data_IF_746058518018
#
_entry.id   IF_746058518018
#
_cell.length_a   1.000
_cell.length_b   1.000
_cell.length_c   1.000
_cell.angle_alpha   90.00
_cell.angle_beta   90.00
_cell.angle_gamma   90.00
#
_symmetry.space_group_name_H-M   'P 1'
#
loop_
_entity.id
_entity.type
_entity.pdbx_description
1 polymer ?
#
# COMPACT_ATOMS: atom_id res chain seq x y z
N UNK A 1 -15.40 -52.63 -59.58
CA UNK A 1 -16.17 -52.31 -58.26
C UNK A 1 -15.61 -51.49 -57.85
N UNK A 2 -16.38 -50.52 -57.26
CA UNK A 2 -15.94 -49.40 -56.61
C UNK A 2 -16.93 -49.32 -55.48
N UNK A 3 -17.02 -49.56 -54.25
CA UNK A 3 -17.94 -49.32 -53.01
C UNK A 3 -18.03 -47.79 -52.65
N UNK A 4 -19.17 -47.33 -52.47
CA UNK A 4 -19.50 -46.00 -52.20
C UNK A 4 -19.21 -46.17 -50.66
N UNK A 5 -17.72 -45.15 -50.46
CA UNK A 5 -17.91 -44.64 -48.83
C UNK A 5 -19.07 -43.85 -47.81
N UNK A 6 -20.22 -44.51 -47.36
CA UNK A 6 -21.18 -43.66 -47.25
C UNK A 6 -20.31 -42.50 -45.66
N UNK A 7 -21.03 -41.31 -45.96
CA UNK A 7 -20.77 -40.27 -44.99
C UNK A 7 -21.00 -40.66 -43.79
N UNK A 8 -19.95 -39.93 -42.92
CA UNK A 8 -19.90 -40.63 -41.09
C UNK A 8 -20.52 -39.02 -40.32
N UNK A 9 -21.42 -38.70 -41.08
CA UNK A 9 -22.15 -37.61 -40.50
C UNK A 9 -23.42 -37.39 -39.83
N UNK A 10 -24.13 -38.72 -40.30
CA UNK A 10 -25.19 -39.62 -39.37
C UNK A 10 -25.09 -40.10 -38.03
N UNK A 11 -24.06 -40.23 -37.38
CA UNK A 11 -23.25 -41.50 -36.08
C UNK A 11 -23.56 -39.98 -34.92
N UNK A 12 -23.87 -38.80 -35.33
CA UNK A 12 -23.50 -38.04 -34.28
C UNK A 12 -25.56 -37.47 -33.84
N UNK A 13 -25.85 -38.42 -33.05
CA UNK A 13 -26.90 -37.99 -32.76
C UNK A 13 -27.35 -36.32 -31.94
N UNK A 14 -28.36 -36.25 -31.93
CA UNK A 14 -28.63 -34.69 -31.46
C UNK A 14 -28.09 -34.70 -29.94
N UNK A 15 -27.35 -33.63 -29.98
CA UNK A 15 -26.55 -33.35 -28.97
C UNK A 15 -27.84 -33.07 -28.00
N UNK A 16 -27.64 -33.57 -26.45
CA UNK A 16 -28.39 -33.97 -25.43
C UNK A 16 -28.37 -32.11 -24.97
N UNK A 17 -29.76 -31.64 -25.08
CA UNK A 17 -29.86 -30.06 -24.09
C UNK A 17 -29.11 -30.10 -23.04
N UNK A 18 -28.11 -28.83 -22.76
CA UNK A 18 -27.51 -28.92 -21.57
C UNK A 18 -29.24 -29.16 -20.18
N UNK A 19 -28.22 -29.87 -19.80
CA UNK A 19 -28.71 -30.14 -18.10
C UNK A 19 -28.63 -28.66 -17.40
N UNK A 20 -29.79 -28.35 -17.57
CA UNK A 20 -30.09 -27.21 -16.76
C UNK A 20 -30.06 -27.63 -15.50
N UNK A 21 -29.41 -27.67 -14.53
CA UNK A 21 -29.65 -27.76 -13.13
C UNK A 21 -30.10 -26.39 -12.38
N UNK A 22 -31.59 -27.27 -12.54
CA UNK A 22 -32.68 -26.35 -11.98
C UNK A 22 -32.24 -26.46 -10.55
N UNK A 23 -31.32 -25.53 -9.87
CA UNK A 23 -31.13 -25.26 -8.17
C UNK A 23 -32.15 -25.10 -7.51
N UNK A 24 -32.36 -26.83 -7.25
CA UNK A 24 -33.34 -26.39 -5.74
C UNK A 24 -32.40 -26.15 -4.95
N UNK A 25 -33.11 -24.16 -4.59
CA UNK A 25 -32.48 -23.75 -3.41
C UNK A 25 -32.65 -24.68 -2.17
N UNK A 26 -32.01 -25.53 -1.81
CA UNK A 26 -31.75 -25.96 -0.48
C UNK A 26 -31.88 -25.49 0.27
N UNK A 27 -32.28 -25.49 1.55
CA UNK A 27 -31.99 -25.18 3.06
C UNK A 27 -30.63 -24.10 3.00
N UNK A 28 -29.87 -25.48 2.96
CA UNK A 28 -28.59 -25.73 3.42
C UNK A 28 -28.14 -24.12 2.75
N UNK A 29 -27.98 -24.19 0.82
CA UNK A 29 -28.27 -22.70 0.19
C UNK A 29 -27.80 -21.62 0.85
N UNK A 30 -29.24 -21.56 1.15
CA UNK A 30 -29.93 -20.33 2.02
C UNK A 30 -29.38 -19.65 2.95
N UNK A 31 -28.92 -21.20 3.87
CA UNK A 31 -28.67 -20.94 5.24
C UNK A 31 -26.61 -20.32 5.17
N UNK A 32 -26.13 -21.29 4.45
CA UNK A 32 -24.86 -20.95 3.58
C UNK A 32 -24.45 -18.97 3.15
N UNK A 33 -25.93 -19.07 2.28
CA UNK A 33 -25.94 -17.52 1.95
C UNK A 33 -26.24 -16.46 3.02
N UNK A 34 -27.09 -16.48 3.81
CA UNK A 34 -26.97 -16.18 5.03
C UNK A 34 -26.20 -15.88 6.08
N UNK A 35 -25.42 -16.95 6.44
CA UNK A 35 -24.13 -16.83 6.91
C UNK A 35 -22.84 -16.26 6.60
N UNK A 36 -22.76 -16.01 4.95
CA UNK A 36 -21.85 -14.97 4.45
C UNK A 36 -22.33 -13.53 4.40
N UNK A 37 -23.46 -13.37 4.06
CA UNK A 37 -23.92 -12.03 4.36
C UNK A 37 -23.83 -11.91 5.39
N UNK A 38 -24.32 -12.07 6.38
CA UNK A 38 -23.84 -11.95 7.72
C UNK A 38 -23.11 -11.28 8.11
N UNK A 39 -21.67 -12.42 7.82
CA UNK A 39 -20.12 -12.36 8.02
C UNK A 39 -19.55 -11.02 7.26
N UNK A 40 -20.70 -11.08 5.77
CA UNK A 40 -19.92 -9.52 4.87
C UNK A 40 -20.55 -8.37 5.60
N UNK A 41 -21.37 -7.84 6.56
CA UNK A 41 -21.76 -7.31 7.02
C UNK A 41 -21.48 -7.14 8.28
N UNK A 42 -20.75 -7.67 9.02
CA UNK A 42 -20.24 -7.55 10.36
C UNK A 42 -18.87 -6.65 10.31
N UNK A 43 -18.12 -7.03 9.14
CA UNK A 43 -17.19 -5.56 8.58
C UNK A 43 -17.41 -4.37 8.67
N UNK A 44 -18.53 -3.84 8.06
CA UNK A 44 -18.53 -2.47 7.72
C UNK A 44 -19.06 -1.95 9.33
N UNK A 45 -19.95 -2.98 10.19
CA UNK A 45 -20.66 -2.53 11.01
C UNK A 45 -19.19 -2.62 12.54
N UNK A 46 -18.46 -3.08 12.42
CA UNK A 46 -17.59 -2.90 13.17
C UNK A 46 -16.68 -1.59 12.46
N UNK A 47 -16.44 -1.69 11.76
CA UNK A 47 -15.66 -0.47 11.35
C UNK A 47 -16.76 0.82 12.04
N UNK A 48 -18.08 0.48 11.79
CA UNK A 48 -18.69 2.06 12.07
C UNK A 48 -18.41 2.32 13.33
N UNK A 49 -19.12 1.03 13.99
CA UNK A 49 -18.76 1.25 15.75
C UNK A 49 -17.15 1.42 15.94
N UNK A 50 -16.22 1.17 15.87
CA UNK A 50 -14.50 1.60 16.06
C UNK A 50 -14.77 3.51 15.48
N UNK A 51 -15.09 3.85 14.22
CA UNK A 51 -15.52 5.16 14.40
C UNK A 51 -16.15 6.09 15.34
N UNK A 52 -17.49 5.34 15.72
CA UNK A 52 -17.84 5.92 16.86
C UNK A 52 -17.15 5.98 17.93
N UNK A 53 -16.84 4.60 18.52
CA UNK A 53 -15.42 4.84 19.80
C UNK A 53 -14.71 5.79 19.76
N UNK A 54 -14.08 5.68 18.57
CA UNK A 54 -13.13 6.75 18.33
C UNK A 54 -13.35 8.55 18.50
N UNK A 55 -14.87 8.35 17.78
CA UNK A 55 -15.31 9.48 18.05
C UNK A 55 -15.71 10.37 19.43
N UNK A 56 -16.37 9.00 19.96
CA UNK A 56 -16.77 9.58 21.66
C UNK A 56 -15.13 9.65 22.55
N UNK A 57 -14.72 8.92 22.11
CA UNK A 57 -12.89 8.65 23.08
C UNK A 57 -12.56 10.59 22.70
N UNK A 58 -12.76 10.78 21.66
CA UNK A 58 -11.85 12.17 21.30
C UNK A 58 -13.20 13.27 21.21
N UNK A 59 -13.83 13.34 21.65
CA UNK A 59 -15.19 14.44 22.27
C UNK A 59 -14.14 15.46 23.08
N UNK A 60 -13.53 15.16 24.04
CA UNK A 60 -12.89 15.94 25.09
C UNK A 60 -12.26 16.71 24.38
N UNK A 61 -10.99 16.29 23.69
CA UNK A 61 -10.34 16.72 22.93
C UNK A 61 -10.59 17.90 22.09
N UNK A 62 -11.83 17.27 21.07
CA UNK A 62 -12.32 17.99 19.84
C UNK A 62 -13.04 19.54 20.58
N UNK A 63 -13.60 19.09 21.65
CA UNK A 63 -14.52 20.18 22.32
C UNK A 63 -13.30 21.67 22.55
N UNK A 64 -12.49 21.01 23.02
CA UNK A 64 -11.18 21.89 23.54
C UNK A 64 -10.39 22.51 22.59
N UNK A 65 -9.61 21.93 21.65
CA UNK A 65 -8.95 22.32 20.85
C UNK A 65 -9.39 22.46 19.19
N UNK A 66 -10.82 21.79 19.05
CA UNK A 66 -11.61 21.99 17.51
C UNK A 66 -10.38 21.56 16.89
N UNK A 67 -10.72 22.41 15.29
CA UNK A 67 -9.68 22.38 14.17
C UNK A 67 -8.51 22.64 14.30
N UNK A 68 -8.28 23.52 15.34
CA UNK A 68 -6.38 24.26 15.44
C UNK A 68 -5.92 22.54 16.05
N UNK A 69 -6.36 21.47 16.52
CA UNK A 69 -5.92 20.77 16.63
C UNK A 69 -5.22 19.95 15.15
N UNK A 70 -5.65 19.95 14.35
CA UNK A 70 -5.18 19.71 12.99
C UNK A 70 -3.50 20.55 12.46
N UNK A 71 -3.91 21.93 13.02
CA UNK A 71 -2.63 22.79 12.14
C UNK A 71 -2.29 23.36 13.36
N UNK A 72 -1.62 23.29 14.73
CA UNK A 72 -1.21 23.44 15.48
C UNK A 72 0.25 22.18 15.94
N UNK A 73 1.70 22.61 16.14
CA UNK A 73 2.65 21.89 16.07
C UNK A 73 3.24 22.12 17.16
N UNK A 74 2.49 21.77 18.57
CA UNK A 74 2.83 22.13 20.26
C UNK A 74 2.04 20.74 20.31
N UNK A 75 3.04 19.59 21.42
CA UNK A 75 2.52 19.00 21.39
C UNK A 75 3.42 18.51 23.11
N UNK A 76 2.75 18.66 24.30
CA UNK A 76 3.44 18.66 25.68
C UNK A 76 2.29 18.50 26.26
N UNK A 77 2.05 17.30 27.11
CA UNK A 77 1.46 16.74 27.59
C UNK A 77 1.21 16.99 29.46
N UNK A 78 2.18 17.88 29.49
CA UNK A 78 2.50 18.46 31.18
C UNK A 78 1.27 19.76 30.92
N UNK A 79 1.31 20.58 29.67
CA UNK A 79 0.98 21.76 29.42
C UNK A 79 -0.59 21.30 29.21
N UNK A 80 -0.91 20.35 28.89
CA UNK A 80 -1.85 20.02 28.52
C UNK A 80 -2.63 20.67 27.14
N UNK A 81 -1.46 20.78 26.18
CA UNK A 81 -1.79 21.86 24.86
C UNK A 81 -1.05 20.40 23.63
N UNK A 82 -2.03 19.99 22.92
CA UNK A 82 -1.97 19.28 21.83
C UNK A 82 -2.18 19.70 20.55
N UNK A 83 -1.80 19.13 19.65
CA UNK A 83 -1.64 19.75 18.21
C UNK A 83 -1.00 18.79 17.28
N UNK A 84 -1.82 18.04 16.35
CA UNK A 84 -1.18 16.94 15.55
C UNK A 84 -0.68 17.08 14.24
N UNK A 85 -0.35 18.56 14.01
CA UNK A 85 0.57 19.32 12.74
C UNK A 85 1.70 18.11 11.97
N UNK A 86 2.70 17.93 13.44
CA UNK A 86 4.05 17.72 12.84
C UNK A 86 4.06 15.77 12.70
N UNK A 87 2.38 15.13 13.49
CA UNK A 87 2.43 14.19 13.42
C UNK A 87 1.86 13.47 11.98
N UNK A 88 0.93 14.69 11.35
CA UNK A 88 0.11 14.39 10.03
C UNK A 88 1.63 14.22 9.42
N UNK A 89 2.21 15.99 8.98
CA UNK A 89 3.37 15.90 7.88
C UNK A 89 4.14 14.73 8.33
N UNK A 90 4.63 14.14 9.44
CA UNK A 90 5.36 13.13 9.37
C UNK A 90 4.92 11.49 9.02
N UNK A 91 3.77 11.52 9.27
CA UNK A 91 3.14 10.45 8.90
C UNK A 91 2.68 10.27 6.76
N UNK A 92 2.44 11.14 6.47
CA UNK A 92 2.53 11.74 4.72
C UNK A 92 3.95 11.89 4.36
N UNK A 93 5.00 12.91 4.70
CA UNK A 93 5.82 12.67 4.63
C UNK A 93 6.76 11.34 4.13
N UNK A 94 6.82 10.73 5.56
CA UNK A 94 7.28 9.27 5.27
C UNK A 94 6.53 8.30 4.26
N UNK A 95 5.55 8.40 4.56
CA UNK A 95 4.56 7.48 3.37
C UNK A 95 4.92 7.47 1.99
N UNK A 96 4.92 8.97 1.85
CA UNK A 96 5.60 9.53 0.29
C UNK A 96 6.80 8.73 0.10
N UNK A 97 7.77 9.29 0.80
CA UNK A 97 9.01 8.96 0.73
C UNK A 97 9.48 7.63 0.65
N UNK A 98 8.36 6.49 1.24
CA UNK A 98 8.69 4.72 0.98
C UNK A 98 7.85 5.12 -0.14
N UNK A 99 6.85 5.30 -0.64
CA UNK A 99 6.49 4.79 -2.00
C UNK A 99 7.41 5.20 -3.02
N UNK A 100 8.04 6.40 -3.06
CA UNK A 100 8.53 6.89 -4.27
C UNK A 100 10.45 6.57 -4.36
N UNK A 101 10.48 5.59 -3.18
CA UNK A 101 11.78 4.32 -3.56
C UNK A 101 10.84 3.11 -3.63
N UNK A 102 9.71 2.42 -3.28
CA UNK A 102 9.79 1.29 -3.18
C UNK A 102 8.82 0.73 -4.29
N UNK A 103 8.20 1.59 -4.93
CA UNK A 103 7.26 2.07 -6.19
C UNK A 103 8.06 1.49 -7.73
N UNK A 104 9.25 2.27 -7.93
CA UNK A 104 9.97 1.78 -8.79
C UNK A 104 10.54 0.64 -9.01
N UNK A 105 11.03 0.49 -7.60
CA UNK A 105 11.42 -1.13 -7.56
C UNK A 105 10.68 -2.12 -7.74
N UNK A 106 9.98 -2.15 -7.27
CA UNK A 106 8.62 -3.58 -6.99
C UNK A 106 7.97 -3.01 -8.59
N UNK A 107 7.59 -2.62 -9.33
CA UNK A 107 7.55 -2.45 -10.14
C UNK A 107 8.28 -2.77 -11.82
N UNK A 108 9.93 -2.76 -10.94
CA UNK A 108 11.10 -2.96 -11.68
C UNK A 108 11.10 -4.61 -11.50
N UNK A 109 11.29 -5.06 -10.56
CA UNK A 109 11.32 -6.64 -10.03
C UNK A 109 10.27 -7.16 -10.58
N UNK A 110 8.96 -6.97 -10.70
CA UNK A 110 7.13 -7.72 -10.95
C UNK A 110 7.79 -7.80 -12.61
N UNK A 111 7.86 -6.64 -12.96
CA UNK A 111 8.00 -6.89 -14.23
C UNK A 111 9.21 -7.84 -14.86
N UNK A 112 10.35 -7.96 -14.49
CA UNK A 112 11.41 -8.83 -14.57
C UNK A 112 10.90 -10.06 -14.16
N UNK A 113 10.58 -10.52 -13.85
CA UNK A 113 10.04 -11.77 -13.18
C UNK A 113 8.68 -12.28 -14.36
N UNK A 114 7.79 -11.47 -14.55
CA UNK A 114 6.65 -11.99 -15.12
C UNK A 114 7.18 -11.47 -16.59
N UNK A 115 8.30 -11.20 -17.10
CA UNK A 115 8.54 -11.05 -18.66
C UNK A 115 9.92 -11.47 -19.31
N UNK A 116 10.97 -11.71 -18.65
CA UNK A 116 12.01 -11.45 -18.79
C UNK A 116 12.60 -12.85 -17.90
N UNK A 117 12.56 -13.24 -16.74
CA UNK A 117 12.90 -13.99 -15.63
C UNK A 117 12.87 -15.50 -16.68
N UNK A 118 14.43 -15.94 -16.50
CA UNK A 118 13.73 -17.47 -16.99
C UNK A 118 13.19 -18.65 -15.91
N UNK A 119 12.41 -19.56 -16.54
CA UNK A 119 10.93 -20.22 -15.66
C UNK A 119 11.51 -20.57 -14.73
N UNK A 120 12.65 -21.31 -14.22
CA UNK A 120 13.30 -21.69 -13.03
C UNK A 120 13.60 -20.76 -12.33
N UNK A 121 14.05 -19.63 -12.27
CA UNK A 121 13.99 -18.31 -11.14
C UNK A 121 12.28 -17.84 -11.25
N UNK A 122 11.55 -17.95 -12.00
CA UNK A 122 10.01 -17.28 -11.47
C UNK A 122 9.82 -17.42 -10.34
N UNK A 123 9.24 -19.20 -10.02
CA UNK A 123 9.13 -18.98 -8.61
C UNK A 123 9.71 -19.89 -7.53
N UNK A 124 10.91 -19.54 -7.49
CA UNK A 124 12.02 -18.83 -6.29
C UNK A 124 12.05 -17.89 -5.73
N UNK A 125 12.00 -17.04 -6.38
CA UNK A 125 12.02 -15.47 -6.44
C UNK A 125 10.33 -14.75 -5.87
N UNK A 126 9.44 -15.43 -6.80
CA UNK A 126 8.32 -15.09 -6.12
C UNK A 126 7.76 -15.75 -4.26
N UNK A 127 8.34 -16.73 -4.04
CA UNK A 127 7.95 -17.61 -2.65
C UNK A 127 8.88 -16.73 -1.71
N UNK A 128 10.14 -16.26 -2.44
CA UNK A 128 11.34 -15.60 -1.83
C UNK A 128 10.32 -13.63 -1.14
N UNK A 129 9.44 -13.39 -2.25
CA UNK A 129 9.52 -12.26 -2.21
C UNK A 129 7.82 -12.40 -0.91
N UNK A 130 6.93 -13.32 -1.24
CA UNK A 130 6.16 -13.67 0.02
C UNK A 130 6.53 -13.59 1.20
N UNK A 131 7.59 -14.94 1.34
CA UNK A 131 8.49 -14.59 2.73
C UNK A 131 8.70 -13.53 3.25
N UNK A 132 9.19 -12.69 2.66
CA UNK A 132 9.49 -10.83 3.06
C UNK A 132 8.08 -10.41 3.60
N UNK A 133 7.18 -10.46 2.61
CA UNK A 133 5.89 -9.90 2.99
C UNK A 133 5.62 -10.76 4.16
N UNK A 134 5.74 -11.54 4.59
CA UNK A 134 5.06 -12.46 6.13
C UNK A 134 5.93 -12.06 7.26
N UNK A 135 7.61 -11.42 7.21
CA UNK A 135 7.95 -10.72 8.19
C UNK A 135 7.00 -9.88 9.04
N UNK A 136 7.26 -9.99 10.57
CA UNK A 136 6.32 -8.88 11.70
C UNK A 136 6.98 -7.72 11.23
N UNK A 137 6.76 -6.43 11.60
CA UNK A 137 7.42 -5.39 11.09
C UNK A 137 8.38 -5.14 12.35
N UNK A 138 8.08 -5.55 13.75
CA UNK A 138 9.12 -5.63 14.40
C UNK A 138 10.47 -6.27 13.98
N UNK A 139 10.56 -6.98 13.36
CA UNK A 139 11.88 -7.28 12.93
C UNK A 139 12.47 -6.72 12.11
N UNK A 140 12.18 -6.01 11.05
CA UNK A 140 12.38 -5.05 10.67
C UNK A 140 12.62 -3.57 11.26
N UNK A 141 11.97 -2.93 12.17
CA UNK A 141 12.31 -2.22 13.01
C UNK A 141 13.36 -2.88 13.82
N UNK A 142 13.64 -3.85 14.43
CA UNK A 142 15.04 -4.40 15.03
C UNK A 142 16.23 -4.52 14.36
N UNK A 143 15.79 -4.59 13.32
CA UNK A 143 16.89 -4.92 12.27
C UNK A 143 17.53 -3.70 11.59
N UNK A 144 16.38 -2.81 11.41
CA UNK A 144 16.74 -1.45 10.91
C UNK A 144 17.81 -0.46 12.11
N UNK A 145 17.19 -0.94 13.49
CA UNK A 145 17.79 -0.32 14.41
C UNK A 145 19.73 -0.45 14.57
N UNK A 146 20.03 -1.91 14.47
CA UNK A 146 21.28 -2.63 15.06
C UNK A 146 21.61 -3.01 13.30
N UNK A 147 21.40 -2.71 12.24
CA UNK A 147 21.81 -2.97 10.78
C UNK A 147 21.88 -1.44 9.84
N UNK A 148 20.66 -1.17 9.36
CA UNK A 148 20.54 -0.29 8.81
C UNK A 148 20.60 1.37 9.11
N UNK A 149 20.80 1.52 10.58
CA UNK A 149 21.03 2.68 10.60
C UNK A 149 22.60 2.72 10.75
N UNK A 150 23.12 1.64 11.25
CA UNK A 150 24.66 1.96 11.51
C UNK A 150 25.24 2.16 10.06
N UNK A 151 24.81 1.51 9.00
CA UNK A 151 25.16 0.95 7.81
C UNK A 151 24.78 3.11 6.59
N UNK A 152 23.28 3.21 6.92
CA UNK A 152 22.88 4.40 6.76
C UNK A 152 23.76 5.55 6.96
N UNK A 153 24.14 5.98 8.71
CA UNK A 153 25.35 7.07 9.01
C UNK A 153 26.21 6.62 8.45
N UNK A 154 26.95 5.59 8.15
CA UNK A 154 28.62 5.54 7.81
C UNK A 154 28.65 5.64 6.30
N UNK A 155 27.98 5.33 5.32
CA UNK A 155 27.72 5.31 4.00
C UNK A 155 26.92 6.13 3.51
N UNK A 156 25.80 6.20 3.75
CA UNK A 156 24.70 6.98 2.53
C UNK A 156 24.33 8.01 2.90
N UNK A 157 24.01 8.63 4.41
CA UNK A 157 24.05 9.82 4.92
C UNK A 157 24.94 10.69 4.54
N UNK A 158 26.25 10.82 4.53
CA UNK A 158 27.58 11.20 4.58
C UNK A 158 27.40 11.27 2.55
N UNK A 159 27.10 9.95 1.77
CA UNK A 159 27.27 10.43 0.51
C UNK A 159 26.06 11.12 -0.21
N UNK A 160 24.94 10.94 0.81
CA UNK A 160 24.09 11.76 -0.21
C UNK A 160 24.37 13.53 0.69
N UNK A 161 24.76 13.57 1.77
CA UNK A 161 25.66 15.18 2.23
C UNK A 161 26.14 15.78 1.46
N UNK A 162 27.15 15.09 0.87
CA UNK A 162 28.06 15.42 -0.33
C UNK A 162 27.59 16.04 -1.55
N UNK A 163 26.83 14.69 -2.14
CA UNK A 163 25.79 15.27 -3.34
C UNK A 163 25.01 16.19 -3.62
N UNK A 164 23.81 15.98 -2.38
CA UNK A 164 23.00 16.88 -2.51
C UNK A 164 22.84 18.07 -1.28
N UNK A 165 23.99 18.01 -0.58
CA UNK A 165 24.19 18.84 0.28
C UNK A 165 23.98 20.51 0.16
N UNK A 166 23.60 20.77 -1.13
CA UNK A 166 23.09 22.36 -1.36
C UNK A 166 21.25 22.17 -1.28
N UNK A 167 20.74 21.05 -1.36
CA UNK A 167 19.26 21.16 -0.76
C UNK A 167 19.15 21.32 0.85
N UNK A 168 17.84 22.10 1.32
CA UNK A 168 17.89 21.88 2.77
C UNK A 168 17.33 20.66 2.98
N UNK A 169 17.22 19.58 2.46
CA UNK A 169 16.49 18.58 2.71
C UNK A 169 17.57 17.49 3.33
N UNK A 170 18.83 17.85 2.75
CA UNK A 170 19.98 16.77 3.04
C UNK A 170 21.11 17.85 4.04
N UNK A 171 20.35 18.19 4.76
CA UNK A 171 21.78 19.67 5.66
C UNK A 171 21.30 19.22 6.88
N UNK A 172 22.22 19.39 7.71
CA UNK A 172 22.08 19.47 9.02
C UNK A 172 22.85 17.94 9.74
N UNK A 173 22.64 18.04 11.43
CA UNK A 173 23.49 17.00 12.06
C UNK A 173 23.07 15.60 11.33
N UNK A 174 23.70 14.54 11.48
CA UNK A 174 23.42 12.93 11.60
C UNK A 174 23.20 12.25 12.50
N UNK A 175 21.88 12.16 13.13
CA UNK A 175 21.77 11.38 14.39
C UNK A 175 21.35 9.67 13.98
N UNK A 176 21.36 9.60 13.16
CA UNK A 176 20.76 8.22 12.94
C UNK A 176 19.32 8.12 12.58
N UNK A 177 18.57 7.82 13.97
CA UNK A 177 17.18 7.63 13.74
C UNK A 177 16.86 9.13 13.10
N UNK A 178 15.93 9.08 12.11
CA UNK A 178 15.81 10.52 11.36
C UNK A 178 14.50 9.82 10.45
N UNK A 179 13.98 10.90 9.74
CA UNK A 179 12.64 10.73 9.16
C UNK A 179 13.31 9.86 7.81
N UNK A 180 14.18 10.01 7.06
CA UNK A 180 14.94 8.97 6.08
C UNK A 180 14.95 7.76 6.45
N UNK A 181 15.72 7.47 7.83
CA UNK A 181 15.44 5.87 7.72
C UNK A 181 14.33 5.10 7.77
N UNK A 182 13.30 6.27 8.39
CA UNK A 182 12.19 5.45 8.91
C UNK A 182 11.22 5.35 7.27
N UNK A 183 11.38 6.04 6.17
CA UNK A 183 11.30 6.32 4.98
C UNK A 183 11.62 4.85 4.32
N UNK A 184 12.91 4.53 4.20
CA UNK A 184 13.72 3.73 3.95
C UNK A 184 13.24 2.48 4.52
N UNK A 185 13.24 2.25 5.49
CA UNK A 185 12.94 0.79 6.17
C UNK A 185 11.03 0.77 5.75
N UNK A 186 10.41 1.71 5.99
CA UNK A 186 8.90 1.36 5.15
C UNK A 186 9.50 0.77 3.70
N UNK A 187 9.81 1.29 2.78
CA UNK A 187 9.98 1.09 1.72
C UNK A 187 10.46 -0.11 1.51
N UNK A 188 11.43 -0.76 2.13
CA UNK A 188 11.93 -2.03 2.19
C UNK A 188 10.99 -2.63 2.46
N UNK A 189 9.59 -2.44 3.72
CA UNK A 189 9.20 -3.62 4.23
C UNK A 189 7.41 -3.57 3.47
N UNK A 190 7.10 -2.30 2.43
CA UNK A 190 6.13 -2.33 1.47
C UNK A 190 6.40 -3.02 -0.06
N UNK A 191 7.82 -3.18 -0.08
CA UNK A 191 7.96 -3.54 -1.53
C UNK A 191 7.62 -4.90 -1.94
N UNK A 192 7.83 -5.71 -0.80
CA UNK A 192 7.48 -7.29 -1.42
C UNK A 192 5.88 -7.30 -1.33
N UNK A 193 5.38 -6.44 -0.71
CA UNK A 193 3.83 -6.46 -1.11
C UNK A 193 3.19 -5.57 -2.32
N UNK A 194 3.62 -4.55 -2.79
CA UNK A 194 3.83 -4.19 -3.83
C UNK A 194 3.92 -4.89 -5.23
N UNK A 195 5.08 -5.07 -4.95
CA UNK A 195 5.79 -6.69 -5.97
C UNK A 195 4.72 -7.74 -6.21
N UNK A 196 4.18 -8.69 -5.14
CA UNK A 196 3.10 -9.95 -5.62
C UNK A 196 2.06 -9.29 -5.77
N UNK A 197 1.38 -8.10 -5.57
CA UNK A 197 0.18 -7.57 -6.36
C UNK A 197 0.27 -7.27 -7.61
N UNK A 198 1.21 -6.17 -7.76
CA UNK A 198 1.82 -6.00 -9.42
C UNK A 198 2.28 -7.45 -10.07
N UNK A 199 2.63 -8.24 -9.72
CA UNK A 199 3.29 -9.35 -10.65
C UNK A 199 2.11 -10.35 -10.67
N UNK A 200 1.22 -10.36 -10.02
CA UNK A 200 -0.71 -11.00 -10.65
C UNK A 200 -1.30 -9.74 -10.99
N UNK A 201 -0.85 -9.31 -11.05
CA UNK A 201 -1.77 -8.21 -12.03
C UNK A 201 -1.16 -7.98 -13.62
N UNK A 202 0.50 -8.47 -13.62
CA UNK A 202 0.64 -8.66 -14.97
C UNK A 202 0.75 -9.80 -15.52
N UNK A 203 0.59 -10.85 -14.58
CA UNK A 203 0.35 -12.20 -15.33
C UNK A 203 -1.09 -12.27 -15.33
N UNK A 204 -2.06 -11.45 -14.89
CA UNK A 204 -3.53 -11.53 -15.86
C UNK A 204 -3.63 -10.87 -16.60
N UNK A 205 -2.89 -10.42 -17.55
CA UNK A 205 -2.67 -9.83 -18.98
C UNK A 205 -2.69 -10.88 -20.20
N UNK A 206 -3.76 -10.49 -20.65
CA UNK A 206 -3.83 -11.87 -21.98
C UNK A 206 -2.95 -12.14 -22.96
N UNK A 207 -2.16 -13.77 -23.11
CA UNK A 207 -1.21 -13.40 -23.95
C UNK A 207 -1.53 -13.19 -25.34
N UNK A 208 -2.61 -12.62 -25.74
CA UNK A 208 -2.63 -12.13 -27.35
C UNK A 208 -2.28 -10.84 -27.12
N UNK A 209 -2.46 -10.06 -26.25
CA UNK A 209 -1.58 -8.73 -26.32
C UNK A 209 -0.23 -8.85 -26.09
N UNK A 210 0.35 -9.83 -25.52
CA UNK A 210 2.12 -9.87 -26.27
C UNK A 210 2.50 -10.56 -27.19
N UNK A 211 1.20 -11.65 -27.95
CA UNK A 211 1.64 -11.84 -29.14
C UNK A 211 1.70 -11.09 -30.08
N UNK A 212 0.72 -10.35 -30.57
CA UNK A 212 0.06 -9.24 -30.71
C UNK A 212 1.24 -8.40 -30.97
N UNK A 213 1.75 -7.43 -30.36
CA UNK A 213 2.87 -7.03 -30.43
C UNK A 213 4.28 -7.60 -30.86
N UNK A 214 3.83 -8.53 -30.80
CA UNK A 214 5.43 -9.11 -30.93
C UNK A 214 5.50 -9.65 -32.53
N UNK A 215 4.04 -9.78 -32.96
CA UNK A 215 3.28 -10.18 -34.50
C UNK A 215 3.95 -8.90 -35.49
N UNK A 216 3.87 -7.90 -34.80
CA UNK A 216 4.15 -6.17 -35.37
C UNK A 216 5.80 -5.86 -35.15
N UNK A 217 6.29 -6.83 -35.09
CA UNK A 217 7.99 -6.69 -35.11
C UNK A 217 8.04 -5.94 -33.78
N UNK A 218 7.51 -5.63 -32.58
CA UNK A 218 8.25 -5.13 -31.36
C UNK A 218 8.90 -6.36 -30.61
N UNK A 219 10.13 -5.22 -30.38
CA UNK A 219 10.56 -6.22 -28.84
C UNK A 219 9.93 -6.85 -27.44
N UNK A 220 10.47 -7.59 -26.99
CA UNK A 220 9.71 -7.73 -25.77
C UNK A 220 9.33 -6.69 -24.95
N UNK A 221 10.90 -5.44 -24.78
CA UNK A 221 10.94 -4.66 -23.85
C UNK A 221 9.40 -2.87 -24.34
N UNK A 222 9.54 -3.02 -25.85
CA UNK A 222 8.44 -2.29 -26.55
C UNK A 222 7.01 -2.83 -26.38
N UNK A 223 6.65 -4.24 -26.12
CA UNK A 223 5.91 -5.17 -25.82
C UNK A 223 5.49 -4.45 -24.62
N UNK A 224 6.23 -4.84 -23.75
CA UNK A 224 5.73 -4.05 -21.86
C UNK A 224 5.47 -2.73 -21.87
N UNK A 225 6.23 -1.98 -22.70
CA UNK A 225 5.96 -0.75 -22.64
C UNK A 225 4.33 -0.53 -23.22
N UNK A 226 4.01 -0.63 -24.32
CA UNK A 226 3.07 -0.13 -25.47
C UNK A 226 1.61 -1.06 -24.92
N UNK A 227 2.07 -2.34 -24.64
CA UNK A 227 0.86 -3.29 -24.22
C UNK A 227 1.10 -3.61 -23.32
N UNK A 228 1.41 -4.40 -22.47
CA UNK A 228 1.21 -4.85 -21.12
C UNK A 228 1.40 -3.86 -19.82
N UNK A 229 2.17 -2.81 -19.77
CA UNK A 229 1.32 -1.68 -18.94
C UNK A 229 0.41 -0.86 -18.91
N UNK A 230 0.41 -0.40 -19.94
CA UNK A 230 -0.87 -0.08 -20.50
C UNK A 230 -2.12 -0.68 -20.25
N UNK A 231 -2.05 -2.04 -20.48
CA UNK A 231 -3.20 -2.90 -19.98
C UNK A 231 -3.63 -3.32 -18.71
N UNK A 232 -2.47 -2.88 -17.90
CA UNK A 232 -2.07 -3.85 -16.30
C UNK A 232 -2.29 -2.41 -15.47
N UNK A 233 -2.53 -1.33 -16.08
CA UNK A 233 -1.71 0.19 -15.30
C UNK A 233 -3.31 0.56 -14.14
N UNK A 234 -4.64 -0.24 -14.31
CA UNK A 234 -5.43 0.00 -13.28
C UNK A 234 -5.00 -0.95 -12.12
N UNK A 235 -4.37 -1.93 -12.30
CA UNK A 235 -4.62 -3.18 -11.34
C UNK A 235 -2.87 -2.66 -10.86
N UNK A 236 -1.79 -2.30 -11.48
CA UNK A 236 -0.77 -1.63 -10.99
C UNK A 236 -0.78 -0.52 -10.15
N UNK A 237 -1.84 0.71 -10.33
CA UNK A 237 -1.88 2.10 -9.50
C UNK A 237 -2.87 0.93 -8.32
N UNK A 238 -3.80 0.19 -8.49
CA UNK A 238 -4.43 -0.85 -7.01
C UNK A 238 -3.21 -1.25 -6.12
N UNK A 239 -2.17 -1.94 -6.90
CA UNK A 239 -1.17 -2.63 -5.43
C UNK A 239 -0.16 -1.50 -5.09
N UNK A 240 -0.06 -0.43 -5.49
CA UNK A 240 0.38 1.23 -4.91
C UNK A 240 -0.34 1.95 -3.99
N UNK A 241 -2.01 1.86 -4.00
CA UNK A 241 -2.80 2.53 -3.71
C UNK A 241 -2.66 1.32 -1.93
N UNK A 242 -2.69 0.10 -2.25
CA UNK A 242 -2.47 -1.26 -1.57
C UNK A 242 -1.11 -1.24 -0.45
N UNK A 243 -0.34 -0.40 -0.82
CA UNK A 243 1.10 -0.23 -0.29
C UNK A 243 1.11 1.03 0.06
N UNK A 244 0.47 2.09 -0.21
CA UNK A 244 0.21 3.51 0.52
C UNK A 244 -0.76 3.05 1.44
N UNK A 245 -1.68 2.18 1.76
CA UNK A 245 -2.74 1.97 2.98
C UNK A 245 -1.93 1.53 3.99
N UNK A 246 -0.99 0.51 3.65
CA UNK A 246 -0.07 0.05 4.70
C UNK A 246 0.84 0.91 4.96
N UNK A 247 1.67 1.85 4.48
CA UNK A 247 2.69 2.63 4.50
C UNK A 247 2.22 3.55 5.84
N UNK A 248 0.98 4.15 5.72
CA UNK A 248 0.12 4.95 6.08
C UNK A 248 -0.24 4.62 7.85
N UNK A 249 -0.46 2.97 8.11
CA UNK A 249 -0.75 2.51 8.63
C UNK A 249 0.33 2.22 9.77
N UNK A 250 1.60 1.94 9.25
CA UNK A 250 2.86 1.22 9.86
C UNK A 250 3.13 2.15 11.12
N UNK A 251 3.65 1.00 12.16
CA UNK A 251 3.94 1.67 13.64
C UNK A 251 4.79 1.42 14.06
N UNK A 252 5.26 -0.06 14.50
CA UNK A 252 6.33 -0.10 14.79
C UNK A 252 7.89 -0.27 14.26
N UNK A 253 7.76 -0.62 13.08
CA UNK A 253 8.81 -0.04 12.34
C UNK A 253 9.35 1.18 12.68
N UNK A 254 8.22 1.95 11.93
CA UNK A 254 8.48 3.41 11.69
C UNK A 254 9.07 4.04 13.62
N UNK A 255 8.20 3.56 14.58
CA UNK A 255 8.33 4.09 15.73
C UNK A 255 9.74 3.90 16.22
N UNK A 256 10.77 2.91 15.85
CA UNK A 256 11.93 2.47 16.19
C UNK A 256 12.84 3.40 15.55
N UNK A 257 12.75 4.00 14.05
CA UNK A 257 13.37 4.47 13.54
C UNK A 257 13.97 5.68 13.08
N UNK A 258 12.15 6.53 13.49
CA UNK A 258 12.03 8.14 12.77
C UNK A 258 12.25 9.01 14.25
N UNK A 259 13.01 8.51 15.23
CA UNK A 259 13.32 8.66 16.10
C UNK A 259 12.12 10.12 17.62
N UNK A 260 11.05 9.62 16.96
CA UNK A 260 10.09 9.83 17.95
C UNK A 260 10.08 11.58 18.50
N UNK A 261 10.31 12.81 17.54
CA UNK A 261 10.41 14.06 18.12
C UNK A 261 9.07 14.95 17.48
N UNK A 262 8.34 15.61 18.09
CA UNK A 262 7.29 16.38 17.73
C UNK A 262 7.77 17.72 16.74
N UNK A 263 8.58 17.80 15.93
CA UNK A 263 9.11 18.95 15.39
C UNK A 263 9.41 18.76 14.07
N UNK A 264 9.16 19.97 13.22
CA UNK A 264 9.20 20.03 11.67
C UNK A 264 10.05 20.40 11.45
N UNK A 265 11.31 19.31 11.22
CA UNK A 265 12.30 19.88 10.38
C UNK A 265 12.56 19.61 8.61
N UNK A 266 13.58 20.53 8.11
CA UNK A 266 13.07 20.90 6.68
C UNK A 266 14.41 19.71 6.35
N UNK A 267 15.24 19.08 6.79
CA UNK A 267 16.63 18.03 6.82
C UNK A 267 15.22 16.77 7.21
N UNK A 268 15.86 15.86 6.00
CA UNK A 268 15.10 14.62 6.26
C UNK A 268 16.22 13.60 6.96
N UNK A 269 17.10 14.24 7.44
CA UNK A 269 18.37 13.38 8.61
C UNK A 269 17.59 14.26 10.03
N UNK A 270 17.19 14.74 10.18
CA UNK A 270 16.32 15.17 11.71
C UNK A 270 15.00 14.14 11.64
N UNK A 271 14.90 13.96 13.33
CA UNK A 271 14.00 12.88 13.79
C UNK A 271 12.83 13.43 13.07
N UNK A 272 11.76 12.56 13.62
CA UNK A 272 10.27 12.85 13.38
C UNK A 272 9.16 12.32 14.17
N UNK A 273 8.15 12.42 14.08
CA UNK A 273 7.44 11.19 14.42
C UNK A 273 6.04 11.30 13.31
N UNK A 274 4.75 10.31 13.73
CA UNK A 274 4.09 9.77 12.51
C UNK A 274 3.02 9.68 14.02
N UNK A 275 1.75 9.63 13.14
CA UNK A 275 0.67 9.66 14.26
C UNK A 275 0.48 8.14 14.88
N UNK A 276 0.51 7.22 14.01
CA UNK A 276 0.72 5.73 14.41
C UNK A 276 1.72 5.30 15.51
N UNK A 277 2.87 6.20 15.39
CA UNK A 277 3.91 5.82 16.22
C UNK A 277 3.71 6.57 17.58
N UNK A 278 3.15 7.82 17.77
CA UNK A 278 2.74 8.73 18.76
C UNK A 278 1.59 7.94 19.93
N UNK A 279 0.93 7.24 19.31
CA UNK A 279 -0.25 6.07 19.59
C UNK A 279 0.23 5.24 20.62
N UNK A 280 1.15 4.74 19.40
CA UNK A 280 1.77 3.23 19.77
C UNK A 280 2.78 3.86 21.38
N UNK A 281 2.77 4.77 21.15
CA UNK A 281 4.29 5.32 22.45
C UNK A 281 3.64 5.19 23.70
N UNK A 282 2.66 6.58 23.62
CA UNK A 282 2.24 7.57 24.46
C UNK A 282 0.99 7.03 25.03
N UNK A 283 0.21 5.90 24.58
CA UNK A 283 -1.14 5.58 24.68
C UNK A 283 -1.14 5.02 26.04
N UNK A 284 -0.21 3.94 26.29
CA UNK A 284 -0.09 3.45 28.01
C UNK A 284 0.57 4.51 28.91
N UNK A 285 0.94 5.72 28.21
CA UNK A 285 1.80 6.33 29.57
C UNK A 285 1.00 7.69 29.81
N UNK A 286 -0.56 7.47 29.16
CA UNK A 286 -1.38 9.12 29.13
C UNK A 286 -2.22 8.82 30.50
N UNK A 287 -1.24 9.45 31.24
CA UNK A 287 -2.02 9.54 32.74
C UNK A 287 -3.51 10.46 33.00
N UNK A 288 -3.86 11.30 32.07
CA UNK A 288 -5.19 12.67 32.28
C UNK A 288 -6.12 12.28 31.40
N UNK A 289 -6.87 12.02 31.15
CA UNK A 289 -8.75 12.18 30.58
C UNK A 289 -8.38 13.12 29.07
N UNK A 290 -7.46 14.21 29.30
CA UNK A 290 -7.29 14.93 28.21
C UNK A 290 -6.06 14.78 26.97
N UNK A 291 -5.49 13.64 28.02
CA UNK A 291 -3.86 13.08 27.03
C UNK A 291 -4.83 11.90 26.27
N UNK A 292 -5.73 11.19 26.93
CA UNK A 292 -5.70 10.21 26.39
C UNK A 292 -7.16 10.31 25.22
N UNK A 293 -7.67 11.17 25.38
CA UNK A 293 -8.37 11.75 24.19
C UNK A 293 -7.87 12.83 23.33
N UNK A 294 -6.93 13.15 23.35
CA UNK A 294 -6.02 13.47 22.07
C UNK A 294 -5.35 12.84 21.45
N UNK A 295 -4.78 11.40 22.32
CA UNK A 295 -4.62 10.51 21.35
C UNK A 295 -5.05 9.89 20.59
N UNK A 296 -6.79 9.68 21.26
CA UNK A 296 -8.04 9.19 20.71
C UNK A 296 -8.35 9.90 19.29
N UNK A 297 -8.02 11.19 19.41
CA UNK A 297 -8.24 12.20 18.51
C UNK A 297 -7.68 12.27 17.41
N UNK A 298 -5.86 11.49 17.31
CA UNK A 298 -4.91 11.61 16.83
C UNK A 298 -5.28 9.78 15.95
N UNK A 299 -6.18 9.26 16.80
CA UNK A 299 -6.46 7.90 15.62
C UNK A 299 -7.66 8.10 14.88
N UNK A 300 -8.62 8.74 15.37
CA UNK A 300 -9.69 9.20 14.32
C UNK A 300 -9.34 10.04 13.23
N UNK A 301 -8.29 11.16 13.09
CA UNK A 301 -7.89 11.80 12.08
C UNK A 301 -6.97 11.32 11.33
N UNK A 302 -5.82 9.92 12.01
CA UNK A 302 -5.31 9.11 10.87
C UNK A 302 -6.11 8.12 10.29
N UNK A 303 -7.38 7.83 10.68
CA UNK A 303 -8.14 7.30 10.16
C UNK A 303 -9.02 8.09 8.98
N UNK A 304 -9.65 9.61 9.26
CA UNK A 304 -9.95 10.31 8.24
C UNK A 304 -9.08 10.49 7.23
N UNK A 305 -7.86 10.81 7.92
CA UNK A 305 -6.71 10.77 6.89
C UNK A 305 -6.40 9.65 5.83
N UNK A 306 -6.46 8.64 6.34
CA UNK A 306 -6.21 7.64 5.62
C UNK A 306 -7.47 6.93 4.35
N UNK A 307 -8.68 7.41 5.09
CA UNK A 307 -9.99 7.64 3.80
C UNK A 307 -9.66 8.44 2.85
N UNK A 308 -9.18 9.42 3.47
CA UNK A 308 -9.14 10.44 1.78
C UNK A 308 -8.04 10.73 1.29
N UNK A 309 -6.52 9.78 1.95
CA UNK A 309 -5.59 9.87 0.71
C UNK A 309 -6.17 8.50 0.06
N UNK A 310 -6.93 7.58 0.46
CA UNK A 310 -7.13 6.31 -0.48
C UNK A 310 -8.43 6.58 -1.52
N UNK A 311 -9.00 7.50 -0.88
CA UNK A 311 -10.06 8.06 -1.98
C UNK A 311 -9.47 9.13 -3.05
N UNK A 312 -8.91 10.00 -2.72
CA UNK A 312 -7.62 10.56 -3.81
C UNK A 312 -7.42 9.86 -4.80
N UNK A 313 -6.52 9.36 -3.81
CA UNK A 313 -5.51 8.04 -5.26
C UNK A 313 -6.62 7.17 -5.67
N UNK A 314 -7.82 6.90 -5.62
CA UNK A 314 -8.79 6.24 -6.33
C UNK A 314 -9.46 7.46 -7.45
N UNK A 315 -9.90 8.20 -6.88
CA UNK A 315 -10.43 9.05 -7.97
C UNK A 315 -9.53 9.60 -9.21
N UNK A 316 -7.98 9.30 -8.59
CA UNK A 316 -7.19 9.51 -9.61
C UNK A 316 -6.68 8.70 -10.69
N UNK A 317 -6.73 7.73 -10.24
CA UNK A 317 -6.81 6.55 -11.22
C UNK A 317 -8.33 6.07 -12.06
N UNK A 318 -9.25 6.50 -11.32
CA UNK A 318 -10.41 6.61 -12.07
C UNK A 318 -10.12 7.67 -13.50
N UNK A 319 -9.77 8.62 -12.94
CA UNK A 319 -9.61 9.60 -13.93
C UNK A 319 -8.87 9.24 -14.96
N UNK A 320 -7.89 8.38 -14.93
CA UNK A 320 -6.87 8.37 -15.29
C UNK A 320 -7.31 7.27 -16.22
N UNK A 321 -7.76 6.49 -15.75
CA UNK A 321 -8.74 5.05 -16.60
C UNK A 321 -9.45 5.48 -17.77
N UNK A 322 -10.39 6.41 -17.41
CA UNK A 322 -11.46 7.06 -18.29
C UNK A 322 -10.92 7.52 -19.59
N UNK A 323 -10.02 8.38 -19.26
CA UNK A 323 -8.59 9.15 -20.48
C UNK A 323 -8.00 8.07 -21.75
N UNK A 324 -8.26 6.91 -21.63
CA UNK A 324 -7.56 5.64 -22.38
C UNK A 324 -9.27 5.55 -23.14
N UNK A 325 -10.09 5.21 -22.29
CA UNK A 325 -11.43 4.60 -22.76
C UNK A 325 -12.14 5.33 -23.88
N UNK A 326 -11.51 6.98 -23.83
CA UNK A 326 -11.93 7.82 -25.03
C UNK A 326 -10.92 7.94 -26.31
N UNK A 327 -9.44 8.01 -26.40
CA UNK A 327 -8.86 7.57 -27.21
C UNK A 327 -9.05 6.65 -28.06
N UNK A 328 -9.40 5.30 -27.43
CA UNK A 328 -9.84 3.99 -28.15
C UNK A 328 -10.86 3.81 -28.87
N UNK A 329 -11.78 4.77 -28.88
CA UNK A 329 -13.49 4.98 -29.64
C UNK A 329 -13.03 6.21 -30.42
N UNK A 330 -12.17 6.49 -30.76
CA UNK A 330 -11.74 7.96 -31.71
C UNK A 330 -10.98 7.39 -32.71
N UNK A 331 -9.80 6.04 -32.88
CA UNK A 331 -9.94 5.06 -33.97
C UNK A 331 -10.28 4.10 -34.49
#
# INVERSE_FOLDING_TARGET
MTSPVAPIVDAIGPAAPPRTLTGTSNAADRLFRAVLTLAALAIPVLLGFLVYELYMGSRLAMGQFGFSFITDSVWDPVAEKFGAFPLIFGTLLSSFLALLIAVPLSLGVAVYITEFAPKFLRQPVAFVIELLAAIPSVVYGLWGIFVLIPFLKKFIFPALRTVFGFLPFFQGPIYGPSMLAASIILAIMIMPFIMSVAREVLLAVPDSQREASLALGATRWEAVISAIIPYARSGIFGAIILGLGRALGETMAVTMLIGNRHEIAASLFAPGYTMAAVIANEFSEAATDMHFSALTYVAFVLFGLTILVNAAARLLIWRVARGAAIGSKAL
#
